data_IF_884548955029
#
_entry.id   IF_884548955029
#
_cell.length_a   1.000
_cell.length_b   1.000
_cell.length_c   1.000
_cell.angle_alpha   90.00
_cell.angle_beta   90.00
_cell.angle_gamma   90.00
#
_symmetry.space_group_name_H-M   'P 1'
#
loop_
_entity.id
_entity.type
_entity.pdbx_description
1 polymer ?
#
# COMPACT_ATOMS: atom_id res chain seq x y z
N UNK A 1 -21.34 -10.28 26.61
CA UNK A 1 -20.91 -10.87 25.75
C UNK A 1 -21.05 -10.14 24.69
N UNK A 2 -20.54 -8.97 24.29
CA UNK A 2 -20.30 -8.59 23.08
C UNK A 2 -20.23 -8.83 22.11
N UNK A 3 -21.23 -9.22 21.36
CA UNK A 3 -20.98 -10.02 19.57
C UNK A 3 -20.56 -9.24 18.92
N UNK A 4 -18.92 -9.18 18.86
CA UNK A 4 -17.97 -8.55 18.15
C UNK A 4 -18.63 -8.91 16.42
N UNK A 5 -19.20 -8.00 16.06
CA UNK A 5 -19.62 -8.32 14.63
C UNK A 5 -18.67 -7.85 13.73
N UNK A 6 -17.99 -9.02 13.56
CA UNK A 6 -16.38 -8.55 12.56
C UNK A 6 -16.92 -8.65 11.04
N UNK A 7 -16.73 -7.25 10.92
CA UNK A 7 -16.72 -6.70 9.53
C UNK A 7 -16.08 -7.68 8.51
N UNK A 8 -17.09 -7.91 7.74
CA UNK A 8 -17.09 -8.89 6.56
C UNK A 8 -16.03 -8.45 5.61
N UNK A 9 -15.64 -7.41 5.05
CA UNK A 9 -14.78 -7.07 4.69
C UNK A 9 -13.04 -6.79 4.80
N UNK A 10 -13.14 -6.46 6.57
CA UNK A 10 -11.75 -6.52 7.34
C UNK A 10 -11.34 -8.01 7.01
N UNK A 11 -12.39 -9.32 7.24
CA UNK A 11 -12.05 -10.35 7.45
C UNK A 11 -11.30 -10.77 6.10
N UNK A 12 -11.94 -10.09 4.77
CA UNK A 12 -11.62 -10.59 3.52
C UNK A 12 -10.19 -9.75 2.86
N UNK A 13 -9.93 -8.64 3.69
CA UNK A 13 -8.89 -8.28 3.41
C UNK A 13 -7.56 -8.39 4.08
N UNK A 14 -8.02 -9.31 5.36
CA UNK A 14 -6.80 -9.22 6.75
C UNK A 14 -5.67 -10.48 6.10
N UNK A 15 -4.42 -9.89 6.35
CA UNK A 15 -3.00 -10.65 5.66
C UNK A 15 -3.10 -11.66 6.81
N UNK A 16 -3.89 -12.10 7.48
CA UNK A 16 -4.08 -13.90 8.19
C UNK A 16 -4.91 -14.53 7.16
N UNK A 17 -5.31 -13.96 6.29
CA UNK A 17 -6.23 -14.98 5.15
C UNK A 17 -5.40 -15.94 4.42
N UNK A 18 -5.84 -17.42 4.24
CA UNK A 18 -4.56 -17.90 4.00
C UNK A 18 -4.74 -17.69 1.93
N UNK A 19 -3.46 -17.66 1.39
CA UNK A 19 -3.57 -16.75 0.34
C UNK A 19 -3.71 -18.48 -0.43
N UNK A 20 -3.73 -18.74 -1.81
CA UNK A 20 -3.85 -19.86 -2.56
C UNK A 20 -2.18 -20.03 -3.41
N UNK A 21 -1.89 -21.02 -3.92
CA UNK A 21 -0.78 -20.64 -4.58
C UNK A 21 -0.06 -20.25 -5.17
N UNK A 22 -0.81 -19.86 -6.43
CA UNK A 22 -0.74 -18.46 -7.02
C UNK A 22 -0.52 -16.91 -6.78
N UNK A 23 -1.51 -16.87 -5.49
CA UNK A 23 -1.14 -15.50 -4.81
C UNK A 23 0.06 -15.68 -3.83
N UNK A 24 0.73 -16.52 -3.40
CA UNK A 24 1.99 -16.91 -2.58
C UNK A 24 2.61 -16.20 -3.84
N UNK A 25 2.76 -17.17 -4.94
CA UNK A 25 3.63 -17.07 -6.29
C UNK A 25 3.92 -15.39 -6.42
N UNK A 26 2.86 -14.19 -6.69
CA UNK A 26 2.19 -13.41 -6.83
C UNK A 26 3.08 -12.50 -6.04
N UNK A 27 2.55 -12.65 -4.59
CA UNK A 27 3.60 -11.99 -3.45
C UNK A 27 5.04 -12.45 -3.66
N UNK A 28 5.47 -13.35 -3.37
CA UNK A 28 7.23 -13.66 -3.68
C UNK A 28 7.74 -12.88 -5.14
N UNK A 29 6.80 -13.12 -6.22
CA UNK A 29 7.38 -12.18 -7.49
C UNK A 29 7.47 -10.59 -7.09
N UNK A 30 6.56 -10.13 -6.26
CA UNK A 30 6.78 -8.68 -5.83
C UNK A 30 7.99 -8.24 -4.90
N UNK A 31 7.50 -8.88 -4.30
CA UNK A 31 9.01 -9.07 -3.04
C UNK A 31 10.12 -9.01 -3.84
N UNK A 32 10.62 -9.95 -4.38
CA UNK A 32 11.80 -9.59 -5.04
C UNK A 32 12.17 -8.97 -6.20
N UNK A 33 11.31 -8.83 -6.64
CA UNK A 33 11.17 -7.36 -7.91
C UNK A 33 11.23 -6.21 -7.18
N UNK A 34 10.50 -5.72 -5.28
CA UNK A 34 10.43 -4.53 -4.76
C UNK A 34 12.29 -4.28 -4.42
N UNK A 35 12.50 -5.66 -3.28
CA UNK A 35 14.17 -6.15 -3.07
C UNK A 35 15.08 -5.99 -4.08
N UNK A 36 14.93 -6.10 -5.62
CA UNK A 36 15.93 -5.84 -6.48
C UNK A 36 16.30 -4.71 -6.72
N UNK A 37 15.06 -3.56 -7.12
CA UNK A 37 14.66 -2.50 -7.38
C UNK A 37 14.72 -1.00 -6.60
N UNK A 38 14.73 -1.70 -4.98
CA UNK A 38 14.94 -0.65 -3.83
C UNK A 38 15.87 0.18 -3.45
N UNK A 39 16.98 -0.51 -4.29
CA UNK A 39 18.50 0.54 -4.03
C UNK A 39 18.65 1.05 -5.65
N UNK A 40 17.82 1.64 -6.23
CA UNK A 40 18.10 1.89 -7.97
C UNK A 40 17.57 3.37 -7.61
N UNK A 41 18.36 4.29 -8.47
CA UNK A 41 18.29 6.10 -8.61
C UNK A 41 16.83 6.49 -9.48
N UNK A 42 16.24 5.10 -9.95
CA UNK A 42 15.10 5.54 -11.02
C UNK A 42 13.66 4.75 -10.18
N UNK A 43 12.87 4.96 -10.31
CA UNK A 43 11.36 4.49 -9.64
C UNK A 43 11.03 2.99 -11.06
N UNK A 44 10.73 2.38 -10.36
CA UNK A 44 10.54 1.19 -10.47
C UNK A 44 9.15 0.28 -10.41
N UNK A 45 8.01 0.38 -11.88
CA UNK A 45 6.46 -0.03 -11.29
C UNK A 45 6.08 -1.23 -11.90
N UNK A 46 5.84 -2.55 -10.68
CA UNK A 46 5.18 -3.44 -10.81
C UNK A 46 3.38 -3.32 -10.86
N UNK A 47 2.74 -3.73 -12.28
CA UNK A 47 1.63 -3.29 -12.03
C UNK A 47 1.00 -5.17 -12.00
N UNK A 48 -0.15 -5.56 -11.02
CA UNK A 48 -0.97 -6.14 -11.27
C UNK A 48 -2.24 -6.15 -11.51
N UNK A 49 -2.68 -6.93 -13.12
CA UNK A 49 -3.64 -7.01 -13.52
C UNK A 49 -4.43 -8.25 -12.83
N UNK A 50 -6.31 -7.99 -12.94
CA UNK A 50 -6.94 -9.18 -12.79
C UNK A 50 -8.40 -8.69 -12.52
N UNK A 51 -9.35 -9.46 -13.12
CA UNK A 51 -11.35 -8.94 -13.08
C UNK A 51 -11.23 -8.72 -11.52
N UNK A 52 -12.20 -8.19 -11.43
CA UNK A 52 -12.80 -7.66 -9.79
C UNK A 52 -13.21 -9.06 -9.29
N UNK A 53 -12.99 -9.33 -7.99
CA UNK A 53 -13.05 -10.38 -7.19
C UNK A 53 -11.99 -11.28 -7.20
N UNK A 54 -10.51 -11.37 -7.67
CA UNK A 54 -9.79 -12.71 -7.92
C UNK A 54 -8.73 -12.34 -6.27
N UNK A 55 -9.11 -11.20 -6.14
CA UNK A 55 -8.43 -11.22 -4.31
C UNK A 55 -7.11 -10.35 -4.35
N UNK A 56 -7.28 -9.75 -5.51
CA UNK A 56 -5.70 -8.62 -6.27
C UNK A 56 -5.53 -7.94 -4.31
N UNK A 57 -6.70 -7.36 -3.43
CA UNK A 57 -6.34 -6.22 -2.50
C UNK A 57 -5.99 -7.73 -1.24
N UNK A 58 -6.23 -8.64 -1.28
CA UNK A 58 -5.87 -9.50 -0.32
C UNK A 58 -4.18 -9.64 -0.48
N UNK A 59 -4.03 -9.62 -1.68
CA UNK A 59 -2.37 -9.93 -1.89
C UNK A 59 -1.53 -8.75 -1.50
N UNK A 60 -2.12 -7.84 -2.47
CA UNK A 60 -1.55 -6.35 -1.70
C UNK A 60 -1.65 -5.90 -0.07
N UNK A 61 -2.38 -6.44 0.64
CA UNK A 61 -2.42 -6.25 1.78
C UNK A 61 -1.56 -7.18 2.61
N UNK A 62 -1.35 -8.61 2.37
CA UNK A 62 -0.09 -9.36 2.63
C UNK A 62 1.23 -8.71 2.40
N UNK A 63 1.57 -8.57 0.74
CA UNK A 63 2.57 -8.02 0.40
C UNK A 63 3.37 -6.52 1.41
N UNK A 64 2.02 -6.22 1.53
CA UNK A 64 2.44 -4.64 2.59
C UNK A 64 2.72 -5.23 3.67
N UNK A 65 2.53 -5.94 4.44
CA UNK A 65 2.25 -6.45 5.68
C UNK A 65 3.94 -7.77 5.77
N UNK A 66 4.18 -8.18 5.07
CA UNK A 66 5.64 -8.41 4.58
C UNK A 66 6.63 -7.34 4.36
N UNK A 67 6.62 -6.38 3.75
CA UNK A 67 7.40 -5.31 3.37
C UNK A 67 7.70 -4.61 4.64
N UNK A 68 6.28 -4.87 5.58
CA UNK A 68 7.07 -3.55 6.70
C UNK A 68 7.13 -4.12 7.99
N UNK A 69 6.73 -5.42 7.81
CA UNK A 69 7.91 -6.43 8.49
C UNK A 69 9.26 -6.68 8.36
N UNK A 70 9.42 -6.62 7.35
CA UNK A 70 10.89 -6.59 6.68
C UNK A 70 11.67 -5.08 7.42
N UNK A 71 11.05 -3.93 6.75
CA UNK A 71 11.42 -2.78 7.32
C UNK A 71 11.66 -2.68 8.60
N UNK A 72 10.64 -3.20 9.74
CA UNK A 72 10.74 -2.59 10.97
C UNK A 72 11.88 -4.11 11.96
N UNK A 73 11.97 -5.35 11.03
CA UNK A 73 12.15 -6.17 11.68
C UNK A 73 14.02 -6.37 11.52
N UNK A 74 13.38 -6.86 9.69
CA UNK A 74 15.02 -7.69 9.22
C UNK A 74 15.67 -6.74 8.92
N UNK A 75 16.95 -7.08 9.87
CA UNK A 75 18.11 -6.01 9.59
C UNK A 75 19.11 -6.24 8.20
N UNK A 76 19.04 -7.50 8.03
CA UNK A 76 19.77 -8.17 6.85
C UNK A 76 18.49 -8.11 5.47
N UNK A 77 17.76 -7.74 5.71
CA UNK A 77 16.76 -7.09 4.73
C UNK A 77 17.38 -5.61 3.75
N UNK A 78 17.42 -6.21 2.59
CA UNK A 78 17.33 -4.73 1.51
C UNK A 78 16.58 -3.73 2.28
N UNK A 79 14.90 -4.13 2.34
CA UNK A 79 13.70 -3.21 2.95
C UNK A 79 14.13 -2.86 4.75
N UNK A 80 14.92 -2.78 5.18
CA UNK A 80 15.04 -2.94 6.62
C UNK A 80 15.11 -1.00 6.58
N UNK A 81 14.21 -0.41 7.72
CA UNK A 81 14.49 1.20 7.94
C UNK A 81 14.09 1.65 6.39
N UNK A 82 13.42 0.88 5.46
CA UNK A 82 12.52 1.79 4.50
C UNK A 82 11.33 2.72 5.25
N UNK A 83 10.67 3.52 4.41
CA UNK A 83 9.53 4.49 4.74
C UNK A 83 8.96 3.93 3.48
N UNK A 84 7.51 3.42 4.33
CA UNK A 84 6.96 2.37 2.99
C UNK A 84 5.16 3.17 3.45
N UNK A 85 4.26 3.47 2.09
CA UNK A 85 2.86 3.59 2.12
C UNK A 85 2.48 2.69 1.29
N UNK A 86 0.48 2.47 1.96
CA UNK A 86 -0.16 1.91 1.52
C UNK A 86 -1.06 2.79 1.19
N UNK A 87 -1.71 3.01 -0.32
CA UNK A 87 -2.73 4.29 -0.91
C UNK A 87 -3.74 3.90 -1.83
N UNK A 88 -4.56 4.15 -1.25
CA UNK A 88 -6.13 3.95 -2.05
C UNK A 88 -6.93 5.25 -2.00
N UNK A 89 -7.40 5.50 -2.92
CA UNK A 89 -8.17 6.76 -3.03
C UNK A 89 -9.86 6.60 -3.20
N UNK A 90 -10.09 5.84 -1.68
CA UNK A 90 -11.35 5.33 -1.37
C UNK A 90 -11.33 5.18 -0.07
N UNK A 91 -12.47 6.59 0.75
CA UNK A 91 -12.31 6.31 1.70
C UNK A 91 -12.74 5.17 2.58
N UNK A 92 -13.80 4.13 2.74
CA UNK A 92 -14.45 3.35 2.67
C UNK A 92 -13.16 2.08 3.23
N UNK A 93 -12.62 1.93 2.42
CA UNK A 93 -11.75 0.83 1.86
C UNK A 93 -10.72 1.02 2.53
N UNK A 94 -10.10 2.45 2.79
CA UNK A 94 -9.06 2.87 3.48
C UNK A 94 -9.12 2.88 5.30
N UNK A 95 -10.69 2.70 5.61
CA UNK A 95 -10.75 2.95 7.04
C UNK A 95 -11.05 1.25 7.50
N UNK A 96 -11.25 0.42 6.68
CA UNK A 96 -11.08 -1.00 6.23
C UNK A 96 -8.97 -1.22 6.54
N UNK A 97 -8.88 -0.85 5.95
CA UNK A 97 -7.42 -1.22 5.92
C UNK A 97 -6.31 -0.57 7.29
N UNK A 98 -7.22 0.48 7.86
CA UNK A 98 -7.07 1.03 9.17
C UNK A 98 -7.32 0.42 10.75
N UNK A 99 -8.64 -0.12 10.18
CA UNK A 99 -8.90 -1.16 11.20
C UNK A 99 -7.87 -2.41 11.48
N UNK A 100 -7.92 -3.30 9.74
CA UNK A 100 -6.55 -4.17 9.99
C UNK A 100 -5.29 -4.27 10.75
N UNK A 101 -4.89 -2.75 10.25
CA UNK A 101 -3.42 -2.40 10.44
C UNK A 101 -3.74 -2.28 12.52
N UNK A 102 -4.93 -1.96 13.22
CA UNK A 102 -4.70 -1.98 14.54
C UNK A 102 -4.65 -3.61 15.21
N UNK A 103 -4.60 -4.57 14.36
CA UNK A 103 -4.64 -6.04 14.55
C UNK A 103 -3.43 -6.71 14.73
N UNK A 104 -2.57 -5.89 14.32
CA UNK A 104 -1.17 -6.72 13.24
C UNK A 104 0.32 -5.27 14.25
N UNK A 105 1.14 -6.00 14.44
CA UNK A 105 2.14 -5.18 15.40
C UNK A 105 2.91 -4.40 14.41
N UNK A 106 3.17 -4.89 13.17
CA UNK A 106 4.18 -4.24 12.29
C UNK A 106 3.35 -2.86 11.16
N UNK A 107 2.25 -3.04 11.28
CA UNK A 107 1.31 -2.30 10.62
C UNK A 107 0.89 -1.10 11.57
N UNK A 108 0.99 0.51 10.78
CA UNK A 108 0.64 1.46 11.64
C UNK A 108 -0.47 2.03 10.81
N UNK A 109 -1.68 2.04 11.30
CA UNK A 109 -2.53 3.28 10.71
C UNK A 109 -2.03 4.29 9.63
N UNK A 110 -1.04 5.22 10.17
CA UNK A 110 -0.46 5.95 9.36
C UNK A 110 0.48 5.65 7.79
N UNK A 111 0.81 4.33 8.03
CA UNK A 111 1.11 3.75 6.67
C UNK A 111 -0.07 3.55 5.49
N UNK A 112 -1.42 4.06 6.16
CA UNK A 112 -2.32 3.91 5.20
C UNK A 112 -3.02 4.69 4.96
N UNK A 113 -2.98 5.61 3.46
CA UNK A 113 -3.64 7.29 3.49
C UNK A 113 -3.94 7.32 2.30
N UNK A 114 -4.76 8.65 1.63
CA UNK A 114 -5.22 8.76 0.35
C UNK A 114 -4.20 9.32 -0.62
N UNK A 115 -4.39 9.45 -1.88
CA UNK A 115 -2.87 9.73 -2.48
C UNK A 115 -2.58 11.34 -2.69
N UNK A 116 -4.11 12.22 -2.63
CA UNK A 116 -3.46 13.62 -2.06
C UNK A 116 -3.04 13.68 -0.82
N UNK A 117 -2.77 13.29 0.24
CA UNK A 117 -2.72 13.03 1.87
C UNK A 117 -1.23 13.52 1.56
N UNK A 118 -1.12 11.74 1.10
CA UNK A 118 0.67 11.39 0.84
C UNK A 118 1.57 12.59 -0.07
N UNK A 119 1.04 13.10 -1.16
CA UNK A 119 1.71 13.44 -2.00
C UNK A 119 2.13 14.92 -1.40
N UNK A 120 0.79 15.83 -0.17
CA UNK A 120 0.82 16.93 0.50
C UNK A 120 2.03 16.88 1.37
N UNK A 121 1.58 15.70 1.85
CA UNK A 121 2.81 15.58 3.26
C UNK A 121 4.06 15.05 2.92
N UNK A 122 4.22 14.79 1.99
CA UNK A 122 5.49 14.58 1.15
C UNK A 122 5.85 15.88 1.07
N UNK A 123 5.58 17.00 0.06
CA UNK A 123 5.71 17.99 -0.21
C UNK A 123 6.00 19.19 0.67
N UNK A 124 5.57 19.00 1.80
CA UNK A 124 5.31 19.84 3.25
C UNK A 124 6.88 19.77 3.38
N UNK A 125 7.39 17.89 3.73
CA UNK A 125 8.47 17.94 4.71
C UNK A 125 10.18 18.17 3.82
N UNK A 126 9.36 18.04 2.67
CA UNK A 126 11.05 17.19 1.07
C UNK A 126 10.71 16.04 1.37
N UNK A 127 9.96 15.16 1.52
CA UNK A 127 10.73 13.80 1.83
C UNK A 127 10.15 13.20 0.67
N UNK A 128 10.40 11.79 0.81
CA UNK A 128 10.36 10.40 -0.06
C UNK A 128 9.89 9.55 0.36
N UNK A 129 9.63 8.53 -0.45
CA UNK A 129 9.41 7.28 -0.13
C UNK A 129 9.78 6.42 -0.72
N UNK A 130 10.56 4.73 -0.02
CA UNK A 130 11.09 3.79 -0.63
C UNK A 130 10.05 3.23 -1.73
N UNK A 131 9.34 2.80 -0.69
CA UNK A 131 7.90 1.79 -1.43
C UNK A 131 6.42 2.62 -1.43
N UNK A 132 5.97 2.53 -2.65
CA UNK A 132 3.99 2.81 -2.52
C UNK A 132 3.74 1.73 -2.89
N UNK A 133 2.62 1.12 -2.32
CA UNK A 133 2.04 0.02 -2.48
C UNK A 133 0.46 1.00 -2.77
N UNK A 134 0.11 0.47 -4.18
CA UNK A 134 -1.31 1.34 -4.74
C UNK A 134 -2.17 0.55 -5.05
N UNK A 135 -3.63 0.38 -3.81
CA UNK A 135 -4.86 -0.38 -4.30
C UNK A 135 -5.39 0.37 -5.16
N UNK A 136 -6.48 -0.38 -6.20
CA UNK A 136 -7.44 0.69 -6.48
C UNK A 136 -6.97 1.57 -7.46
N UNK A 137 -6.13 0.81 -8.43
CA UNK A 137 -5.30 2.26 -9.03
C UNK A 137 -6.16 3.38 -9.92
N UNK A 138 -7.48 2.70 -10.46
CA UNK A 138 -8.18 3.03 -11.54
C UNK A 138 -9.00 4.29 -10.78
N UNK A 139 -9.11 4.49 -9.51
CA UNK A 139 -9.57 5.59 -8.67
C UNK A 139 -8.37 6.49 -8.47
N UNK A 140 -7.40 6.83 -8.68
CA UNK A 140 -6.45 7.20 -8.96
C UNK A 140 -6.47 8.93 -9.29
N UNK A 141 -6.98 9.98 -9.17
CA UNK A 141 -7.55 11.02 -10.22
C UNK A 141 -6.13 11.39 -11.25
N UNK A 142 -6.51 11.73 -12.70
CA UNK A 142 -5.57 12.13 -13.91
C UNK A 142 -6.09 13.71 -14.33
N UNK A 143 -6.69 14.37 -13.29
CA UNK A 143 -7.03 15.58 -13.44
C UNK A 143 -6.47 16.43 -12.10
N UNK A 144 -6.66 17.85 -12.26
CA UNK A 144 -5.84 18.42 -10.90
C UNK A 144 -7.73 18.56 -9.91
N UNK A 145 -7.72 18.63 -8.77
CA UNK A 145 -9.00 18.82 -8.00
C UNK A 145 -8.58 19.80 -7.00
N UNK A 146 -8.05 21.46 -7.35
CA UNK A 146 -8.17 22.08 -5.95
C UNK A 146 -8.85 22.04 -4.97
N UNK A 147 -10.25 21.68 -5.28
CA UNK A 147 -11.27 21.92 -4.09
C UNK A 147 -10.98 20.44 -3.17
N UNK A 148 -10.27 19.47 -3.74
CA UNK A 148 -9.73 18.89 -2.50
C UNK A 148 -8.61 18.40 -2.35
N UNK A 149 -7.45 19.88 -2.36
CA UNK A 149 -6.50 20.13 -2.10
C UNK A 149 -5.34 19.28 -2.92
N UNK A 150 -5.97 18.85 -4.29
CA UNK A 150 -4.48 18.33 -5.38
C UNK A 150 -4.69 19.65 -6.59
N UNK A 151 -3.08 19.71 -6.48
CA UNK A 151 -3.18 20.84 -7.19
C UNK A 151 -2.56 20.98 -8.76
N UNK A 152 -1.56 19.06 -8.56
CA UNK A 152 -1.01 18.60 -9.70
C UNK A 152 -2.02 18.26 -10.23
N UNK A 153 -1.42 17.44 -12.10
CA UNK A 153 -2.50 16.95 -13.45
C UNK A 153 -2.64 15.72 -12.87
N UNK A 154 -1.69 14.65 -12.40
CA UNK A 154 -1.86 13.00 -12.23
C UNK A 154 -1.86 12.64 -10.57
N UNK A 155 -2.23 11.49 -10.13
CA UNK A 155 -1.81 11.37 -8.71
C UNK A 155 -0.70 10.40 -8.92
N UNK A 156 -0.69 9.74 -9.88
CA UNK A 156 0.30 8.33 -10.12
C UNK A 156 1.51 8.90 -10.38
N UNK A 157 1.45 9.49 -11.41
CA UNK A 157 2.68 10.64 -12.17
C UNK A 157 3.22 11.01 -10.72
N UNK A 158 2.68 11.79 -9.90
CA UNK A 158 3.46 12.41 -8.83
C UNK A 158 3.59 11.83 -7.44
N UNK A 159 3.14 10.20 -7.26
CA UNK A 159 3.19 9.30 -6.48
C UNK A 159 4.83 8.65 -7.03
N UNK A 160 4.87 8.89 -7.97
CA UNK A 160 6.40 7.88 -8.95
C UNK A 160 7.32 8.81 -8.83
N UNK A 161 7.05 10.09 -8.71
CA UNK A 161 7.91 11.18 -8.66
C UNK A 161 9.15 11.32 -7.37
N UNK A 162 8.02 10.56 -6.31
CA UNK A 162 8.39 11.07 -4.98
C UNK A 162 8.66 9.79 -4.11
N UNK A 163 8.94 8.66 -4.83
CA UNK A 163 8.95 7.11 -4.80
C UNK A 163 10.80 6.89 -5.45
#
# INVERSE_FOLDING_TARGET
MQNTIINSATEKLSPFKTLTAEQENLVNDILSFTTKHIKQDYPAIFTVYGDAGTGKSVVLAHLFNEIQVAARTKEDSPLYQTTNYFVVNHPEILKVYKEIAGDLPHLYKKDFTRPTSLINQLDKKDETVDVVVIDEAHLLLSRSDPYNNFTYNNQLVELIKRA
#
